data_IF_525132170595
#
_entry.id   IF_525132170595
#
_cell.length_a   1.000
_cell.length_b   1.000
_cell.length_c   1.000
_cell.angle_alpha   90.00
_cell.angle_beta   90.00
_cell.angle_gamma   90.00
#
_symmetry.space_group_name_H-M   'P 1'
#
loop_
_entity.id
_entity.type
_entity.pdbx_description
1 polymer ?
#
# COMPACT_ATOMS: atom_id res chain seq x y z
N UNK A 1 13.10 9.48 9.07
CA UNK A 1 12.42 9.15 8.02
C UNK A 1 11.65 7.79 8.63
N UNK A 2 10.89 7.01 7.97
CA UNK A 2 10.66 5.98 8.77
C UNK A 2 11.34 4.70 8.11
N UNK A 3 11.97 3.47 8.58
CA UNK A 3 12.89 2.46 8.31
C UNK A 3 12.06 1.07 8.48
N UNK A 4 12.25 0.02 7.19
CA UNK A 4 11.82 -0.92 8.03
C UNK A 4 12.16 -1.56 8.83
N UNK A 5 14.16 -1.56 9.40
CA UNK A 5 14.14 -1.86 10.78
C UNK A 5 14.74 -0.93 11.68
N UNK A 6 14.41 -1.30 12.88
CA UNK A 6 15.31 -0.16 13.77
C UNK A 6 16.56 -0.65 13.87
N UNK A 7 17.38 0.21 14.61
CA UNK A 7 18.92 -0.11 14.81
C UNK A 7 19.17 -1.41 16.05
N UNK A 8 18.00 -1.62 16.81
CA UNK A 8 17.90 -2.96 17.51
C UNK A 8 17.68 -4.34 16.75
N UNK A 9 17.36 -4.39 15.42
CA UNK A 9 16.88 -5.09 14.57
C UNK A 9 17.80 -5.13 13.85
N UNK A 10 19.50 -4.76 13.05
CA UNK A 10 20.12 -4.43 12.05
C UNK A 10 20.52 -6.03 12.35
N UNK A 11 21.41 -5.88 13.91
CA UNK A 11 22.19 -7.61 13.64
C UNK A 11 21.42 -8.62 13.77
N UNK A 12 19.97 -8.77 13.84
CA UNK A 12 19.22 -10.13 13.28
C UNK A 12 19.16 -10.39 11.70
N UNK A 13 18.86 -8.85 11.06
CA UNK A 13 18.36 -9.16 9.36
C UNK A 13 19.63 -8.57 9.05
N UNK A 14 21.05 -8.48 9.18
CA UNK A 14 22.37 -8.18 8.73
C UNK A 14 23.13 -9.20 8.48
N UNK A 15 23.07 -9.99 9.77
CA UNK A 15 24.38 -11.05 10.39
C UNK A 15 25.07 -10.75 10.68
N UNK A 16 26.79 -11.28 9.89
CA UNK A 16 27.93 -11.13 10.49
C UNK A 16 28.31 -9.61 10.00
N UNK A 17 27.46 -9.14 9.18
CA UNK A 17 27.59 -7.60 8.58
C UNK A 17 28.53 -6.80 9.28
N UNK A 18 29.76 -6.43 9.58
CA UNK A 18 29.53 -5.00 11.00
C UNK A 18 29.22 -3.75 10.16
N UNK A 19 29.15 -2.80 10.74
CA UNK A 19 29.48 -1.43 10.38
C UNK A 19 28.04 -0.90 9.61
N UNK A 20 26.93 -1.41 9.52
CA UNK A 20 25.81 -1.13 8.97
C UNK A 20 25.16 -0.10 9.95
N UNK A 21 25.13 1.15 8.68
CA UNK A 21 24.30 2.26 9.55
C UNK A 21 22.64 2.00 9.03
N UNK A 22 21.76 3.57 9.97
CA UNK A 22 20.85 3.91 9.66
C UNK A 22 20.26 3.99 8.10
N UNK A 23 21.71 4.80 7.55
CA UNK A 23 21.95 5.08 6.27
C UNK A 23 21.45 3.79 5.26
N UNK A 24 22.02 3.28 5.69
CA UNK A 24 21.45 2.00 4.72
C UNK A 24 20.21 1.26 4.64
N UNK A 25 20.06 1.63 5.77
CA UNK A 25 18.31 0.83 6.25
C UNK A 25 17.27 1.49 5.19
N UNK A 26 17.72 3.08 5.57
CA UNK A 26 16.99 4.04 4.84
C UNK A 26 17.03 4.12 3.22
N UNK A 27 18.47 3.89 2.98
CA UNK A 27 18.54 4.03 1.55
C UNK A 27 17.69 2.42 1.16
N UNK A 28 17.70 1.24 1.69
CA UNK A 28 16.92 0.05 1.61
C UNK A 28 15.53 -0.22 1.39
N UNK A 29 15.15 0.52 2.49
CA UNK A 29 13.87 1.11 2.60
C UNK A 29 13.16 1.76 1.75
N UNK A 30 13.71 3.41 0.65
CA UNK A 30 13.53 3.84 -0.08
C UNK A 30 13.39 3.19 -1.34
N UNK A 31 14.15 1.86 -1.65
CA UNK A 31 14.60 1.17 -3.01
C UNK A 31 13.48 0.18 -2.59
N UNK A 32 12.84 -0.48 -1.53
CA UNK A 32 11.86 -1.14 -1.81
C UNK A 32 10.87 -0.48 -2.19
N UNK A 33 10.35 0.51 -1.41
CA UNK A 33 9.23 1.04 -1.51
C UNK A 33 9.31 1.59 -3.36
N UNK A 34 10.44 2.42 -3.81
CA UNK A 34 10.38 2.23 -5.18
C UNK A 34 9.95 1.36 -5.69
N UNK A 35 10.46 0.33 -5.49
CA UNK A 35 10.82 -1.05 -6.17
C UNK A 35 9.30 -1.89 -6.79
N UNK A 36 8.38 -1.51 -5.25
CA UNK A 36 7.22 -1.79 -5.11
C UNK A 36 6.15 -1.09 -5.80
N UNK A 37 6.57 0.15 -5.56
CA UNK A 37 5.33 1.58 -5.98
C UNK A 37 4.72 1.70 -4.92
N UNK A 38 4.94 1.72 -3.70
CA UNK A 38 4.15 1.26 -2.60
C UNK A 38 5.02 1.46 -1.32
N UNK A 39 4.96 1.96 -0.53
CA UNK A 39 4.82 2.00 1.24
C UNK A 39 4.05 0.95 2.26
N UNK A 40 4.94 -0.07 2.56
CA UNK A 40 4.61 -1.31 3.82
C UNK A 40 4.11 -0.37 5.02
N UNK A 41 4.38 0.95 5.31
CA UNK A 41 3.54 1.70 6.06
C UNK A 41 2.35 1.81 6.36
N UNK A 42 1.28 2.00 7.35
CA UNK A 42 0.01 2.52 7.53
C UNK A 42 0.02 3.90 6.72
N UNK A 43 -0.67 4.11 5.83
CA UNK A 43 -1.46 4.93 5.09
C UNK A 43 -2.55 5.55 4.99
N UNK A 44 -2.72 6.54 5.22
CA UNK A 44 -4.63 7.51 4.70
C UNK A 44 -4.53 7.86 3.54
N UNK A 45 -5.57 6.87 3.04
CA UNK A 45 -5.23 7.19 1.34
C UNK A 45 -7.41 7.52 1.27
N UNK A 46 -7.32 8.43 0.34
CA UNK A 46 -8.83 8.78 -0.01
C UNK A 46 -9.09 8.47 -1.07
N UNK A 47 -10.05 7.89 -2.14
CA UNK A 47 -10.09 7.29 -3.49
C UNK A 47 -11.64 7.37 -3.52
N UNK A 48 -12.13 7.96 -4.78
CA UNK A 48 -13.32 7.46 -5.66
C UNK A 48 -13.45 6.14 -6.04
N UNK A 49 -14.15 5.27 -5.54
CA UNK A 49 -14.29 3.96 -5.86
C UNK A 49 -15.79 4.15 -6.72
N UNK A 50 -15.45 3.37 -7.81
CA UNK A 50 -16.60 3.42 -8.86
C UNK A 50 -17.78 1.96 -8.13
N UNK A 51 -18.92 2.17 -8.06
CA UNK A 51 -19.82 0.95 -7.64
C UNK A 51 -20.44 0.21 -8.79
N UNK A 52 -20.07 -1.01 -9.21
CA UNK A 52 -20.92 -1.90 -10.16
C UNK A 52 -21.88 -2.51 -9.57
N UNK A 53 -23.47 -2.35 -10.10
CA UNK A 53 -24.52 -2.74 -9.55
C UNK A 53 -24.84 -4.49 -10.62
N UNK A 54 -24.63 -5.31 -9.51
CA UNK A 54 -25.06 -6.70 -9.51
C UNK A 54 -26.78 -7.02 -9.44
N UNK A 55 -27.10 -6.88 -11.35
CA UNK A 55 -28.40 -7.41 -11.12
C UNK A 55 -29.07 -8.58 -10.38
N UNK A 56 -28.67 -9.51 -10.49
CA UNK A 56 -29.18 -10.43 -9.69
C UNK A 56 -29.11 -10.41 -8.43
N UNK A 57 -28.45 -9.45 -7.49
CA UNK A 57 -28.01 -9.75 -6.18
C UNK A 57 -28.59 -8.94 -5.65
N UNK A 58 -28.72 -7.66 -6.18
CA UNK A 58 -29.06 -6.31 -6.31
C UNK A 58 -28.44 -5.45 -5.28
N UNK A 59 -27.09 -6.01 -5.06
CA UNK A 59 -25.79 -5.51 -4.57
C UNK A 59 -24.99 -4.56 -5.68
N UNK A 60 -24.61 -3.81 -4.99
CA UNK A 60 -23.33 -2.68 -5.25
C UNK A 60 -21.91 -3.04 -5.16
N UNK A 61 -21.17 -3.52 -5.93
CA UNK A 61 -19.56 -4.09 -5.10
C UNK A 61 -18.84 -3.28 -6.15
N UNK A 62 -17.85 -2.81 -4.87
CA UNK A 62 -16.77 -1.98 -5.49
C UNK A 62 -15.00 -2.13 -4.62
N UNK A 63 -14.36 -2.06 -4.96
CA UNK A 63 -13.02 -2.61 -5.33
C UNK A 63 -12.04 -1.06 -4.95
N UNK A 64 -11.48 -1.24 -3.28
CA UNK A 64 -10.28 -0.31 -3.11
C UNK A 64 -8.68 -1.20 -3.88
N UNK A 65 -8.17 0.25 -3.74
CA UNK A 65 -6.57 0.53 -4.60
C UNK A 65 -5.53 -0.03 -4.06
N UNK A 66 -5.95 0.20 -2.25
CA UNK A 66 -4.42 -0.06 -1.82
C UNK A 66 -4.77 -1.13 -0.68
N UNK A 67 -3.74 -2.03 -0.39
CA UNK A 67 -3.91 -3.00 0.35
C UNK A 67 -2.41 -3.51 1.31
N UNK A 68 -2.85 -4.18 2.68
CA UNK A 68 -3.72 -4.64 3.22
C UNK A 68 -4.57 -3.16 3.51
N UNK A 69 -6.00 -3.44 4.00
CA UNK A 69 -6.69 -2.78 4.59
C UNK A 69 -7.15 -2.50 6.18
N UNK A 70 -6.47 -1.31 7.09
CA UNK A 70 -6.00 -1.60 8.30
C UNK A 70 -7.31 -1.10 9.09
N UNK A 71 -8.19 0.05 8.64
CA UNK A 71 -9.51 0.91 9.09
C UNK A 71 -10.28 1.89 7.95
N UNK A 72 -11.45 1.53 7.91
CA UNK A 72 -12.30 2.99 7.43
C UNK A 72 -12.47 3.72 8.11
N UNK A 73 -12.28 4.72 8.40
CA UNK A 73 -12.25 6.30 8.71
C UNK A 73 -13.54 6.66 8.02
N UNK A 74 -14.53 7.11 6.75
CA UNK A 74 -15.07 7.97 6.16
C UNK A 74 -15.53 7.07 4.98
N UNK A 75 -16.95 7.23 4.84
CA UNK A 75 -17.27 6.83 3.51
C UNK A 75 -18.57 7.84 3.75
N UNK A 76 -18.83 8.31 2.09
CA UNK A 76 -19.12 9.52 1.88
C UNK A 76 -19.97 9.34 0.43
N UNK A 77 -21.28 9.39 -0.13
CA UNK A 77 -21.98 8.81 -1.15
C UNK A 77 -22.41 10.33 -1.56
N UNK A 78 -22.79 10.85 -3.16
CA UNK A 78 -23.32 11.87 -3.57
C UNK A 78 -24.40 11.26 -3.98
N UNK A 79 -25.69 11.70 -3.69
CA UNK A 79 -26.65 11.04 -3.86
C UNK A 79 -27.32 12.17 -4.84
N UNK A 80 -28.63 11.94 -6.04
CA UNK A 80 -29.52 13.05 -6.53
C UNK A 80 -30.47 12.89 -5.82
N UNK A 81 -31.46 13.81 -5.33
CA UNK A 81 -32.55 13.45 -5.05
C UNK A 81 -33.58 14.80 -5.78
N UNK A 82 -35.06 14.32 -5.24
CA UNK A 82 -35.55 15.55 -6.55
C UNK A 82 -35.60 17.21 -6.06
N UNK A 83 -34.92 17.02 -4.66
CA UNK A 83 -34.74 18.53 -4.07
C UNK A 83 -33.35 18.65 -4.34
N UNK A 84 -32.06 18.17 -5.15
CA UNK A 84 -30.56 18.74 -5.35
C UNK A 84 -29.82 17.77 -4.64
N UNK A 85 -28.50 18.12 -4.94
CA UNK A 85 -27.20 16.84 -4.83
C UNK A 85 -27.04 16.67 -2.91
N UNK A 86 -27.31 15.72 -2.34
CA UNK A 86 -26.93 15.46 -1.37
C UNK A 86 -25.73 14.71 -0.99
N UNK A 87 -25.02 14.93 -0.21
CA UNK A 87 -23.49 13.82 0.21
C UNK A 87 -24.03 13.37 1.98
N UNK A 88 -24.42 12.28 1.39
CA UNK A 88 -24.49 11.19 2.67
C UNK A 88 -23.12 10.83 3.38
N UNK A 89 -22.94 10.87 4.67
CA UNK A 89 -22.17 10.00 5.46
C UNK A 89 -22.81 8.66 5.61
N UNK A 90 -21.69 7.60 5.31
CA UNK A 90 -22.40 6.40 5.40
C UNK A 90 -21.63 5.62 6.89
N UNK A 91 -21.97 4.95 7.70
CA UNK A 91 -21.16 4.29 8.10
C UNK A 91 -20.50 2.99 7.65
N UNK A 92 -19.21 2.86 8.19
CA UNK A 92 -17.94 1.61 8.29
C UNK A 92 -18.93 0.38 7.55
N UNK A 93 -19.66 -0.05 8.46
CA UNK A 93 -20.58 -1.14 8.85
C UNK A 93 -20.98 -1.70 7.77
N UNK A 94 -21.30 -0.31 6.37
CA UNK A 94 -22.52 -0.43 5.45
C UNK A 94 -21.81 -1.05 4.38
N UNK A 95 -20.21 -1.06 3.82
CA UNK A 95 -19.39 -2.04 3.51
C UNK A 95 -19.12 -3.45 3.75
N UNK A 96 -19.60 -4.17 3.33
CA UNK A 96 -19.41 -5.68 3.48
C UNK A 96 -17.97 -6.52 2.70
N UNK A 97 -17.41 -6.64 3.83
CA UNK A 97 -15.87 -7.43 2.90
C UNK A 97 -15.94 -8.66 2.87
N UNK A 98 -15.42 -9.35 1.82
CA UNK A 98 -15.20 -10.70 1.21
C UNK A 98 -14.32 -11.45 2.81
N UNK A 99 -13.34 -10.75 2.92
CA UNK A 99 -12.27 -10.77 4.31
C UNK A 99 -11.77 -9.37 4.45
N UNK A 100 -11.29 -9.84 6.08
CA UNK A 100 -10.44 -8.46 6.07
C UNK A 100 -9.18 -8.25 5.62
N UNK A 101 -8.69 -9.20 4.41
CA UNK A 101 -7.43 -8.39 3.56
C UNK A 101 -8.64 -8.41 2.23
N UNK A 102 -9.88 -8.59 2.18
CA UNK A 102 -10.30 -8.58 0.59
C UNK A 102 -9.70 -6.80 0.10
N UNK A 103 -9.91 -6.52 -1.10
CA UNK A 103 -9.92 -5.10 -1.59
C UNK A 103 -11.33 -5.03 -1.82
N UNK A 104 -12.04 -6.25 -2.71
CA UNK A 104 -13.44 -5.98 -2.94
C UNK A 104 -14.34 -5.95 -1.61
N UNK A 105 -15.46 -5.56 -1.84
CA UNK A 105 -16.53 -4.77 -1.13
C UNK A 105 -17.99 -5.12 -1.68
N UNK A 106 -18.74 -5.64 -0.95
CA UNK A 106 -20.53 -5.04 -0.89
C UNK A 106 -20.80 -4.21 -0.43
N UNK A 107 -22.15 -3.04 -1.27
CA UNK A 107 -22.32 -2.18 -0.55
C UNK A 107 -24.08 -2.05 -0.79
N UNK A 108 -24.63 -2.53 0.27
CA UNK A 108 -26.23 -2.55 0.22
C UNK A 108 -26.56 -0.91 0.49
N UNK A 109 -27.44 -0.42 -0.68
CA UNK A 109 -28.12 0.87 0.00
C UNK A 109 -29.29 0.99 0.55
N UNK A 110 -29.28 2.16 1.79
CA UNK A 110 -29.74 1.84 2.72
C UNK A 110 -31.35 2.02 2.48
N UNK A 111 -32.39 1.00 2.89
CA UNK A 111 -33.84 1.28 1.61
C UNK A 111 -34.73 2.29 2.90
N UNK A 112 -33.68 3.39 3.91
CA UNK A 112 -34.51 4.11 4.18
C UNK A 112 -34.01 5.62 3.09
N UNK A 113 -33.26 5.73 2.28
CA UNK A 113 -33.14 6.49 0.89
C UNK A 113 -33.63 5.83 -0.41
N UNK A 114 -34.66 4.68 -0.35
CA UNK A 114 -35.66 4.49 -1.65
C UNK A 114 -35.69 5.39 -2.64
N UNK A 115 -35.97 6.77 -2.08
CA UNK A 115 -36.52 7.63 -3.09
C UNK A 115 -35.74 8.32 -4.06
N UNK A 116 -33.99 7.84 -3.14
CA UNK A 116 -32.99 8.90 -4.18
C UNK A 116 -32.25 7.41 -5.09
N UNK A 117 -31.96 8.05 -6.09
CA UNK A 117 -31.02 7.09 -6.99
C UNK A 117 -29.71 6.43 -6.13
N UNK A 118 -29.62 5.36 -6.05
CA UNK A 118 -28.26 4.95 -5.63
C UNK A 118 -27.02 5.41 -6.12
N UNK A 119 -25.81 5.86 -5.86
CA UNK A 119 -24.67 6.39 -5.48
C UNK A 119 -23.94 5.84 -6.82
N UNK A 120 -23.49 6.51 -7.85
CA UNK A 120 -22.55 5.84 -8.71
C UNK A 120 -21.49 5.46 -8.04
N UNK A 121 -21.14 6.04 -7.57
CA UNK A 121 -19.73 5.87 -6.40
C UNK A 121 -19.49 6.83 -5.36
N UNK A 122 -18.58 5.92 -4.52
CA UNK A 122 -18.74 6.52 -3.28
C UNK A 122 -16.94 6.87 -3.10
N UNK A 123 -17.07 7.96 -2.32
CA UNK A 123 -15.58 8.36 -1.84
C UNK A 123 -15.53 8.04 -0.02
N UNK A 124 -14.04 6.95 -0.38
CA UNK A 124 -13.97 6.20 0.75
C UNK A 124 -12.60 6.69 1.24
N UNK A 125 -11.94 7.09 2.44
CA UNK A 125 -10.89 7.64 3.66
C UNK A 125 -10.65 6.43 4.20
N UNK A 126 -9.62 5.79 4.33
CA UNK A 126 -9.21 4.29 4.61
C UNK A 126 -7.51 4.37 4.87
N UNK A 127 -7.64 3.91 5.90
CA UNK A 127 -5.70 3.26 6.40
C UNK A 127 -5.76 2.01 5.79
N UNK A 128 -4.65 2.41 4.86
CA UNK A 128 -4.17 0.65 4.17
C UNK A 128 -2.42 0.61 4.63
N UNK A 129 -1.82 -0.40 4.80
CA UNK A 129 -0.41 -0.87 4.95
C UNK A 129 -0.32 -2.26 6.27
N UNK A 130 0.65 -2.14 6.45
CA UNK A 130 0.87 -3.38 7.53
C UNK A 130 0.75 -2.69 8.92
N UNK A 131 -0.25 -3.09 10.25
CA UNK A 131 0.58 -2.90 11.82
C UNK A 131 1.78 -2.80 12.11
N UNK A 132 2.33 -4.10 11.91
CA UNK A 132 3.63 -4.71 11.85
C UNK A 132 3.89 -5.18 10.43
N UNK A 133 5.28 -4.22 10.43
CA UNK A 133 6.38 -4.71 9.02
C UNK A 133 6.54 -6.31 8.76
N UNK A 134 6.07 -7.00 7.72
CA UNK A 134 5.57 -8.54 7.45
C UNK A 134 7.28 -8.65 7.91
N UNK A 135 8.05 -10.14 8.21
CA UNK A 135 9.20 -10.37 8.40
C UNK A 135 10.06 -10.44 7.44
N UNK A 136 9.48 -10.92 5.83
CA UNK A 136 10.15 -11.28 4.59
C UNK A 136 10.45 -9.51 4.06
N UNK A 137 9.38 -8.41 4.38
CA UNK A 137 10.11 -6.97 4.06
C UNK A 137 11.38 -6.86 4.73
N UNK A 138 11.22 -7.39 6.26
CA UNK A 138 12.08 -6.88 7.02
C UNK A 138 14.05 -7.39 6.72
N UNK A 139 13.57 -9.00 6.35
CA UNK A 139 14.56 -9.54 5.89
C UNK A 139 15.35 -8.47 4.40
N UNK A 140 14.55 -9.06 3.41
CA UNK A 140 14.37 -8.15 2.58
C UNK A 140 15.37 -6.43 2.58
N UNK A 141 15.50 -5.73 3.44
CA UNK A 141 15.34 -4.46 3.89
C UNK A 141 17.14 -5.02 4.38
N UNK A 142 17.14 -5.40 5.16
CA UNK A 142 18.15 -6.40 5.62
C UNK A 142 19.57 -6.38 4.56
N UNK A 143 19.09 -7.49 4.01
CA UNK A 143 20.11 -7.99 2.79
C UNK A 143 20.73 -6.92 1.93
N UNK A 144 19.14 -6.29 1.05
CA UNK A 144 19.47 -5.27 0.43
C UNK A 144 20.17 -3.94 1.55
N UNK A 145 20.01 -3.64 2.75
CA UNK A 145 21.02 -2.97 3.17
C UNK A 145 22.46 -3.17 3.18
N UNK A 146 22.59 -4.58 3.66
CA UNK A 146 23.99 -5.56 3.05
C UNK A 146 24.56 -5.07 2.19
N UNK A 147 24.17 -5.82 0.59
CA UNK A 147 24.44 -5.11 -0.64
C UNK A 147 25.17 -3.91 -1.09
N UNK A 148 23.91 -2.73 -0.58
CA UNK A 148 24.71 -1.18 -0.50
C UNK A 148 25.86 -0.73 0.45
N UNK A 149 25.85 -1.25 1.44
CA UNK A 149 27.15 -1.20 2.12
C UNK A 149 28.55 -1.85 1.38
N UNK A 150 28.28 -3.26 0.82
CA UNK A 150 29.17 -3.82 0.27
C UNK A 150 29.38 -3.24 -1.12
N UNK A 151 29.00 -3.06 -1.94
CA UNK A 151 28.67 -2.08 -3.22
C UNK A 151 29.87 -0.84 -2.96
N UNK A 152 30.22 -0.23 -1.44
CA UNK A 152 31.15 0.87 -1.38
C UNK A 152 30.74 2.14 -2.30
N UNK A 153 30.01 2.90 -2.38
CA UNK A 153 29.72 3.78 -2.56
C UNK A 153 30.14 4.07 -3.73
N UNK A 154 29.91 3.30 -4.52
CA UNK A 154 29.92 2.73 -6.16
C UNK A 154 28.64 2.85 -6.68
N UNK A 155 27.72 3.12 -5.80
CA UNK A 155 26.15 3.62 -6.05
C UNK A 155 26.30 5.05 -6.44
N UNK A 156 27.80 5.64 -7.64
CA UNK A 156 27.62 6.90 -7.90
C UNK A 156 26.39 7.12 -8.83
N UNK A 157 25.55 7.64 -8.65
CA UNK A 157 24.26 8.60 -8.95
C UNK A 157 24.72 8.85 -10.40
N UNK A 158 24.68 7.57 -11.51
CA UNK A 158 25.01 8.18 -12.73
C UNK A 158 23.50 9.05 -13.15
N UNK A 159 23.73 10.15 -13.15
CA UNK A 159 23.25 11.48 -13.93
C UNK A 159 22.11 11.99 -12.57
N UNK A 160 22.34 13.08 -12.40
CA UNK A 160 21.34 14.22 -11.77
C UNK A 160 20.68 14.71 -12.74
N UNK A 161 19.45 14.10 -13.47
CA UNK A 161 18.71 14.77 -14.47
C UNK A 161 17.28 14.93 -13.52
N UNK A 162 16.96 16.06 -13.26
CA UNK A 162 16.17 16.28 -12.58
C UNK A 162 15.12 15.67 -13.62
N UNK A 163 13.99 15.40 -13.00
CA UNK A 163 12.45 14.91 -13.11
C UNK A 163 11.96 13.92 -13.65
N UNK A 164 12.64 12.06 -13.48
CA UNK A 164 13.19 10.82 -14.12
C UNK A 164 14.15 10.07 -13.44
N UNK A 165 13.65 9.88 -12.12
CA UNK A 165 14.40 8.89 -11.50
C UNK A 165 14.24 7.69 -12.28
N UNK A 166 14.92 7.13 -13.15
CA UNK A 166 15.06 6.08 -14.11
C UNK A 166 16.30 5.11 -13.60
N UNK A 167 15.83 4.54 -12.49
CA UNK A 167 16.46 3.49 -11.51
C UNK A 167 16.75 2.03 -12.87
N UNK A 168 18.02 2.71 -13.71
CA UNK A 168 18.41 1.65 -14.17
C UNK A 168 19.60 0.40 -13.70
N UNK A 169 18.95 -0.24 -12.81
CA UNK A 169 19.71 -1.06 -12.11
C UNK A 169 20.59 -2.11 -13.42
N UNK A 170 21.76 -2.05 -13.35
CA UNK A 170 23.01 -3.07 -14.04
C UNK A 170 22.54 -4.41 -13.72
N UNK A 171 22.73 -5.00 -14.86
CA UNK A 171 22.78 -6.71 -14.52
C UNK A 171 23.05 -7.62 -13.02
N UNK A 172 24.01 -6.93 -12.32
CA UNK A 172 24.60 -6.87 -10.70
C UNK A 172 23.83 -5.82 -10.28
N UNK A 173 22.97 -5.53 -10.30
CA UNK A 173 21.87 -4.34 -9.31
C UNK A 173 21.66 -4.81 -7.78
N UNK A 174 22.27 -4.03 -6.89
CA UNK A 174 21.79 -4.27 -5.65
C UNK A 174 20.63 -4.75 -5.55
N UNK A 175 19.57 -5.32 -6.44
CA UNK A 175 18.61 -6.29 -6.31
C UNK A 175 19.13 -7.75 -6.57
N UNK A 176 19.13 -8.58 -5.77
CA UNK A 176 19.51 -9.86 -6.14
C UNK A 176 17.80 -10.78 -6.46
N UNK A 177 18.05 -11.99 -7.13
CA UNK A 177 17.09 -13.16 -7.37
C UNK A 177 16.11 -13.14 -6.25
N UNK A 178 16.98 -13.10 -4.84
CA UNK A 178 16.48 -13.59 -3.67
C UNK A 178 15.33 -12.25 -3.00
N UNK A 179 16.05 -11.15 -3.24
CA UNK A 179 15.58 -9.95 -2.81
C UNK A 179 13.59 -9.98 -3.66
N UNK A 180 14.16 -10.00 -4.81
CA UNK A 180 12.93 -10.25 -5.48
C UNK A 180 11.95 -11.22 -5.48
N UNK A 181 12.20 -12.48 -5.38
CA UNK A 181 11.59 -13.32 -4.97
C UNK A 181 10.97 -13.23 -3.37
N UNK A 182 11.59 -12.37 -2.59
CA UNK A 182 10.98 -12.49 -0.99
C UNK A 182 9.66 -11.33 -1.25
N UNK A 183 10.27 -10.49 -1.99
CA UNK A 183 9.42 -8.91 -2.06
C UNK A 183 7.95 -9.66 -3.39
N UNK A 184 8.59 -10.35 -4.14
CA UNK A 184 6.78 -11.02 -4.97
C UNK A 184 6.13 -12.39 -4.12
N UNK A 185 6.89 -12.98 -2.96
CA UNK A 185 5.89 -13.94 -2.22
C UNK A 185 5.17 -12.64 -0.87
N UNK A 186 5.49 -11.46 -1.05
CA UNK A 186 4.43 -10.47 0.01
C UNK A 186 2.78 -10.02 -0.63
N UNK A 187 3.46 -10.05 -1.92
CA UNK A 187 1.72 -9.63 -2.64
C UNK A 187 0.96 -10.89 -3.06
N UNK A 188 1.14 -12.08 -2.81
CA UNK A 188 0.42 -13.13 -2.92
C UNK A 188 -0.95 -13.61 -1.43
N UNK A 189 0.00 -13.01 -0.55
CA UNK A 189 -1.08 -13.21 0.93
C UNK A 189 -2.35 -12.22 0.78
#
# INVERSE_FOLDING_TARGET
MKTYLTEDEIPAYCGLISGIKMEHIEAATTLIDAYKGRSFFPMEHTERVELKHNRVDHEFRGKLKHFPRVSIEKITAKTHSCFGNDVLTLDASTLDFDDDESLYFTFEFPQSFMFRKPPKALKVTYTSGYSEIPESVKRACGILACNIKQMGGTLRWKSRDDYDVKVTLSDSGVFSPEIENILRGVEIQ
#
